data_IF_656514896393
#
_entry.id   IF_656514896393
#
_cell.length_a   1.000
_cell.length_b   1.000
_cell.length_c   1.000
_cell.angle_alpha   90.00
_cell.angle_beta   90.00
_cell.angle_gamma   90.00
#
_symmetry.space_group_name_H-M   'P 1'
#
loop_
_entity.id
_entity.type
_entity.pdbx_description
1 polymer ?
#
# COMPACT_ATOMS: atom_id res chain seq x y z
N UNK A 1 4.58 2.11 -2.55
CA UNK A 1 5.81 1.41 -2.52
C UNK A 1 6.93 2.78 -3.17
N UNK A 2 8.06 2.95 -2.30
CA UNK A 2 8.83 4.08 -2.51
C UNK A 2 9.88 3.21 -3.08
N UNK A 3 10.43 3.56 -4.54
CA UNK A 3 11.36 3.55 -4.88
C UNK A 3 12.55 3.44 -5.00
N UNK A 4 13.39 3.16 -3.44
CA UNK A 4 14.25 3.57 -2.56
C UNK A 4 15.20 3.10 -3.32
N UNK A 5 15.28 1.34 -3.75
CA UNK A 5 16.23 0.98 -3.76
C UNK A 5 15.85 -0.30 -4.92
N UNK A 6 16.16 -1.14 -6.07
CA UNK A 6 15.73 -2.38 -6.73
C UNK A 6 15.44 -3.48 -6.11
N UNK A 7 16.40 -3.94 -4.84
CA UNK A 7 16.29 -5.00 -4.00
C UNK A 7 14.67 -5.40 -3.37
N UNK A 8 14.10 -4.39 -3.30
CA UNK A 8 13.04 -4.48 -2.78
C UNK A 8 12.09 -5.22 -3.76
N UNK A 9 12.26 -5.04 -5.04
CA UNK A 9 11.37 -5.79 -6.17
C UNK A 9 11.37 -7.09 -6.22
N UNK A 10 12.48 -7.57 -5.89
CA UNK A 10 12.98 -9.27 -5.52
C UNK A 10 12.34 -9.18 -4.26
N UNK A 11 12.72 -8.79 -3.16
CA UNK A 11 11.95 -9.52 -1.96
C UNK A 11 10.39 -9.23 -1.96
N UNK A 12 10.05 -8.41 -2.49
CA UNK A 12 8.47 -8.37 -2.69
C UNK A 12 8.15 -9.13 -3.71
N UNK A 13 8.39 -9.80 -4.83
CA UNK A 13 8.44 -10.74 -5.65
C UNK A 13 8.46 -12.22 -4.64
N UNK A 14 9.79 -12.25 -3.93
CA UNK A 14 9.84 -13.78 -3.24
C UNK A 14 8.70 -14.06 -1.70
N UNK A 15 8.09 -12.70 -2.10
CA UNK A 15 7.08 -12.63 -0.49
C UNK A 15 5.37 -13.01 -1.30
N UNK A 16 5.39 -13.17 -2.35
CA UNK A 16 3.99 -13.19 -3.45
C UNK A 16 3.75 -12.18 -4.28
N UNK A 17 4.06 -11.06 -3.75
CA UNK A 17 3.77 -9.73 -4.75
C UNK A 17 4.19 -9.75 -6.30
N UNK A 18 3.31 -9.25 -6.78
CA UNK A 18 3.45 -9.31 -8.34
C UNK A 18 3.11 -7.99 -9.21
N UNK A 19 2.74 -7.18 -8.80
CA UNK A 19 2.28 -6.10 -8.65
C UNK A 19 2.98 -4.52 -7.73
N UNK A 20 3.60 -3.57 -8.18
CA UNK A 20 3.66 -2.59 -7.26
C UNK A 20 3.67 -1.11 -7.73
N UNK A 21 3.13 -0.37 -7.10
CA UNK A 21 2.02 0.75 -7.40
C UNK A 21 2.91 1.80 -6.44
N UNK A 22 3.70 2.94 -6.92
CA UNK A 22 4.83 3.63 -6.13
C UNK A 22 5.63 4.34 -6.85
N UNK A 23 6.27 5.07 -5.89
CA UNK A 23 6.69 6.37 -6.58
C UNK A 23 8.99 6.65 -6.05
N UNK A 24 9.35 7.14 -6.56
CA UNK A 24 10.35 7.56 -6.45
C UNK A 24 12.16 7.42 -7.50
N UNK A 25 13.50 7.92 -7.13
CA UNK A 25 14.35 7.77 -8.00
C UNK A 25 15.33 7.15 -7.41
N UNK A 26 15.36 5.93 -6.50
CA UNK A 26 16.52 5.14 -5.73
C UNK A 26 16.53 5.92 -4.71
N UNK A 27 17.80 6.43 -3.49
CA UNK A 27 17.48 6.71 -2.38
C UNK A 27 18.05 8.27 -1.88
N UNK A 28 17.20 8.98 -2.80
CA UNK A 28 17.07 10.43 -2.61
C UNK A 28 16.38 10.74 -1.52
N UNK A 29 16.52 12.26 -0.54
CA UNK A 29 15.69 12.29 0.04
C UNK A 29 13.99 12.53 -0.19
N UNK A 30 13.89 13.28 -1.57
CA UNK A 30 12.48 12.94 -1.15
C UNK A 30 12.12 11.42 -1.94
N UNK A 31 12.59 10.21 -2.22
CA UNK A 31 11.81 9.35 -2.27
C UNK A 31 12.00 8.39 -1.04
N UNK A 32 13.14 8.84 -0.21
CA UNK A 32 12.44 8.37 1.42
C UNK A 32 11.82 8.78 2.07
N UNK A 33 11.05 9.58 1.79
CA UNK A 33 10.46 10.73 2.48
C UNK A 33 8.44 10.43 1.61
N UNK A 34 9.32 10.16 0.48
CA UNK A 34 7.74 10.08 -0.33
C UNK A 34 7.79 9.45 -1.27
N UNK A 35 6.32 8.87 -2.10
CA UNK A 35 6.11 8.41 -3.30
C UNK A 35 6.21 8.83 -4.17
N UNK A 36 6.94 9.70 -4.45
CA UNK A 36 6.81 10.29 -6.01
C UNK A 36 7.88 10.26 -6.58
N UNK A 37 7.67 10.09 -8.03
CA UNK A 37 8.50 10.12 -8.84
C UNK A 37 8.91 11.70 -10.04
N UNK A 38 9.38 12.50 -9.65
CA UNK A 38 8.89 14.48 -9.93
C UNK A 38 9.44 14.20 -11.02
N UNK A 39 8.30 14.93 -11.87
CA UNK A 39 8.75 15.59 -13.47
C UNK A 39 8.61 14.34 -14.58
N UNK A 40 8.71 14.51 -15.57
CA UNK A 40 8.98 13.59 -16.74
C UNK A 40 10.79 13.25 -17.13
N UNK A 41 11.38 13.54 -16.97
CA UNK A 41 12.65 12.86 -17.19
C UNK A 41 12.74 11.59 -16.02
N UNK A 42 12.86 12.28 -14.75
CA UNK A 42 12.28 10.94 -13.62
C UNK A 42 11.83 9.47 -14.10
N UNK A 43 10.65 10.03 -14.54
CA UNK A 43 9.31 8.78 -14.33
C UNK A 43 9.62 7.99 -15.69
N UNK A 44 10.27 8.88 -16.97
CA UNK A 44 10.88 8.62 -18.41
C UNK A 44 11.99 7.16 -17.65
N UNK A 45 13.06 7.90 -16.40
CA UNK A 45 14.00 6.95 -16.56
C UNK A 45 13.88 5.56 -15.61
N UNK A 46 12.44 6.10 -14.73
CA UNK A 46 11.63 4.92 -14.05
C UNK A 46 10.96 3.85 -14.98
N UNK A 47 10.48 4.10 -15.88
CA UNK A 47 9.73 3.18 -17.25
C UNK A 47 10.68 2.34 -17.45
N UNK A 48 12.07 3.32 -17.73
CA UNK A 48 13.19 2.44 -18.46
C UNK A 48 13.57 1.39 -17.81
N UNK A 49 14.10 1.56 -15.96
CA UNK A 49 14.14 0.79 -15.21
C UNK A 49 13.14 -0.33 -15.31
N UNK A 50 12.05 -0.32 -15.32
CA UNK A 50 11.21 -0.97 -15.15
C UNK A 50 11.19 -2.47 -15.89
N UNK A 51 12.06 -2.12 -17.18
CA UNK A 51 12.14 -3.30 -18.14
C UNK A 51 12.93 -4.98 -17.47
N UNK A 52 13.91 -4.16 -16.46
CA UNK A 52 15.02 -4.50 -15.69
C UNK A 52 14.27 -5.83 -14.70
N UNK A 53 12.67 -6.12 -14.39
CA UNK A 53 12.20 -6.77 -13.41
C UNK A 53 11.13 -7.51 -13.86
N UNK A 54 10.92 -8.69 -13.56
CA UNK A 54 9.55 -9.68 -13.66
C UNK A 54 8.20 -9.00 -13.02
N UNK A 55 8.16 -7.70 -12.79
CA UNK A 55 6.99 -7.27 -11.89
C UNK A 55 6.26 -6.15 -12.68
N UNK A 56 4.81 -6.30 -12.53
CA UNK A 56 3.80 -5.37 -12.96
C UNK A 56 4.44 -3.96 -12.33
N UNK A 57 4.66 -2.63 -13.02
CA UNK A 57 5.11 -1.22 -12.02
C UNK A 57 4.41 -0.90 -12.33
N UNK A 58 4.06 0.49 -11.71
CA UNK A 58 3.36 1.24 -12.26
C UNK A 58 3.93 2.98 -11.12
N UNK A 59 4.20 4.55 -11.86
CA UNK A 59 4.76 5.33 -10.97
C UNK A 59 3.77 6.19 -10.89
N UNK A 60 3.64 6.54 -9.76
CA UNK A 60 3.29 8.03 -9.07
C UNK A 60 4.09 9.02 -9.51
N UNK A 61 3.23 10.61 -9.82
CA UNK A 61 4.34 11.64 -10.18
C UNK A 61 3.69 12.56 -8.58
N UNK A 62 4.62 13.55 -8.75
CA UNK A 62 4.29 14.84 -7.68
C UNK A 62 3.23 15.30 -7.35
N UNK A 63 2.49 15.32 -7.11
CA UNK A 63 1.10 15.88 -6.56
C UNK A 63 0.94 17.04 -6.03
N UNK A 64 1.57 17.65 -5.35
CA UNK A 64 1.80 18.74 -4.77
C UNK A 64 2.03 20.02 -5.47
N UNK A 65 1.15 21.19 -6.16
CA UNK A 65 1.49 22.17 -6.94
C UNK A 65 -0.08 22.69 -6.53
N UNK A 66 -0.01 23.86 -6.65
CA UNK A 66 -1.19 25.06 -7.12
C UNK A 66 -1.82 25.23 -8.17
N UNK A 67 -1.08 24.97 -9.31
CA UNK A 67 -1.42 25.14 -10.85
C UNK A 67 -1.56 24.04 -11.78
N UNK A 68 -2.41 23.62 -12.46
CA UNK A 68 -2.14 22.08 -12.85
C UNK A 68 -1.01 21.78 -13.94
N UNK A 69 -0.25 22.75 -14.71
CA UNK A 69 0.57 22.43 -15.65
C UNK A 69 1.53 21.39 -14.88
N UNK A 70 2.86 21.87 -13.94
CA UNK A 70 2.99 20.47 -13.71
C UNK A 70 3.01 19.01 -13.10
N UNK A 71 1.64 19.06 -13.05
CA UNK A 71 1.02 17.66 -12.65
C UNK A 71 0.83 16.90 -13.99
N UNK A 72 -0.15 17.95 -14.99
CA UNK A 72 -0.42 17.36 -16.35
C UNK A 72 0.70 16.47 -17.06
N UNK A 73 2.20 17.28 -17.19
CA UNK A 73 3.24 17.16 -17.99
C UNK A 73 3.30 16.10 -17.11
N UNK A 74 3.93 15.45 -15.94
CA UNK A 74 3.96 13.93 -15.27
C UNK A 74 3.13 13.20 -15.50
N UNK A 75 1.70 13.59 -15.50
CA UNK A 75 0.64 12.09 -16.16
C UNK A 75 0.90 11.81 -17.69
N UNK A 76 0.70 13.05 -18.21
CA UNK A 76 1.78 12.69 -20.04
C UNK A 76 3.04 11.98 -20.22
N UNK A 77 4.02 12.53 -18.96
CA UNK A 77 4.85 11.65 -19.35
C UNK A 77 4.74 9.87 -19.01
N UNK A 78 3.65 9.84 -18.45
CA UNK A 78 3.74 7.96 -17.78
C UNK A 78 3.39 7.89 -16.72
N UNK A 79 2.86 8.69 -15.78
CA UNK A 79 2.19 8.61 -13.99
C UNK A 79 1.19 7.95 -14.05
N UNK A 80 1.10 7.10 -13.72
CA UNK A 80 -0.07 6.64 -13.38
C UNK A 80 -0.99 6.96 -12.13
N UNK A 81 -0.45 7.97 -11.55
CA UNK A 81 -0.99 8.22 -10.36
C UNK A 81 -0.58 9.62 -9.62
N UNK A 82 -1.18 10.33 -8.54
CA UNK A 82 -0.06 11.44 -8.01
C UNK A 82 -0.27 11.61 -7.06
N UNK A 83 0.81 11.38 -5.91
CA UNK A 83 0.77 11.61 -4.52
C UNK A 83 0.62 12.76 -3.98
N UNK A 84 -0.36 13.17 -3.17
CA UNK A 84 0.25 14.27 -2.13
C UNK A 84 0.87 14.23 -1.36
N UNK A 85 2.11 14.74 -0.64
CA UNK A 85 3.02 14.84 0.49
C UNK A 85 2.76 15.76 1.63
N UNK A 86 2.69 15.47 2.93
CA UNK A 86 3.13 16.74 3.54
C UNK A 86 4.43 17.68 3.61
N UNK A 87 5.31 16.53 3.30
CA UNK A 87 6.76 16.80 3.18
C UNK A 87 6.88 17.76 1.98
N UNK A 88 6.30 17.75 0.98
CA UNK A 88 5.75 18.93 -0.30
C UNK A 88 4.55 19.41 -0.24
N UNK A 89 4.01 19.77 1.26
CA UNK A 89 2.81 20.91 1.28
C UNK A 89 1.45 20.42 1.10
N UNK A 90 0.89 19.32 1.59
CA UNK A 90 -0.29 19.24 1.66
C UNK A 90 -1.56 20.12 1.84
N UNK A 91 -1.81 21.37 1.21
CA UNK A 91 -2.33 22.28 1.67
C UNK A 91 -4.13 22.15 0.55
N UNK A 92 -5.12 22.44 1.31
CA UNK A 92 -6.38 22.50 0.42
C UNK A 92 -6.01 22.95 -0.96
N UNK A 93 -5.36 23.56 -1.12
CA UNK A 93 -4.87 24.71 -2.90
C UNK A 93 -4.46 23.32 -3.69
N UNK A 94 -3.29 22.68 -3.12
CA UNK A 94 -2.87 21.84 -3.31
C UNK A 94 -3.47 20.49 -4.29
N UNK A 95 -4.39 19.84 -2.83
CA UNK A 95 -5.31 18.86 -2.99
C UNK A 95 -6.56 18.52 -3.76
N UNK A 96 -7.14 20.51 -3.96
CA UNK A 96 -8.07 21.15 -4.79
C UNK A 96 -7.12 20.85 -7.00
N UNK A 97 -6.05 21.25 -6.53
CA UNK A 97 -5.74 21.40 -8.14
C UNK A 97 -5.30 19.83 -8.41
N UNK A 98 -4.67 18.89 -7.79
CA UNK A 98 -4.45 17.36 -7.83
C UNK A 98 -5.35 16.74 -8.90
N UNK A 99 -6.36 16.70 -7.11
CA UNK A 99 -7.90 16.04 -7.40
C UNK A 99 -8.71 16.54 -8.93
N UNK A 100 -8.60 17.76 -9.33
CA UNK A 100 -8.84 18.38 -10.74
C UNK A 100 -8.23 17.77 -12.06
N UNK A 101 -7.16 17.38 -11.83
CA UNK A 101 -5.96 17.10 -12.77
C UNK A 101 -6.39 15.66 -12.65
N UNK A 102 -6.73 15.00 -11.59
CA UNK A 102 -6.79 13.42 -11.62
C UNK A 102 -8.20 12.94 -12.43
N UNK A 103 -9.26 13.80 -11.99
CA UNK A 103 -10.61 14.17 -13.04
C UNK A 103 -10.53 14.10 -14.20
N UNK A 104 -9.76 15.02 -15.08
CA UNK A 104 -9.50 15.37 -15.65
C UNK A 104 -8.80 14.59 -17.01
N UNK A 105 -7.85 13.28 -16.45
CA UNK A 105 -7.05 12.53 -16.56
C UNK A 105 -7.26 11.00 -16.56
N UNK A 106 -7.90 10.83 -15.86
CA UNK A 106 -8.53 9.37 -15.00
C UNK A 106 -7.65 8.82 -14.27
N UNK A 107 -6.70 9.26 -13.66
CA UNK A 107 -5.48 8.70 -12.55
C UNK A 107 -6.09 9.18 -11.40
N UNK A 108 -5.73 7.73 -10.40
CA UNK A 108 -5.78 8.14 -8.88
C UNK A 108 -5.21 8.88 -8.52
N UNK A 109 -5.47 9.67 -7.38
CA UNK A 109 -4.54 10.59 -6.26
C UNK A 109 -4.35 9.83 -4.36
N UNK A 110 -2.90 9.60 -4.83
CA UNK A 110 -2.62 8.87 -3.08
C UNK A 110 -2.47 10.29 -2.57
N UNK A 111 -3.20 10.09 -0.90
CA UNK A 111 -2.66 11.17 0.15
C UNK A 111 -2.03 10.93 1.21
N UNK A 112 -1.19 11.96 2.09
CA UNK A 112 -0.54 12.01 3.33
C UNK A 112 -0.87 13.00 3.56
N UNK A 113 -1.53 13.49 4.44
CA UNK A 113 -1.96 14.68 4.79
C UNK A 113 -1.31 15.36 5.56
N UNK A 114 -1.68 16.80 6.22
CA UNK A 114 -0.83 17.49 6.97
C UNK A 114 -0.92 16.82 8.34
N UNK A 115 0.00 16.62 8.80
CA UNK A 115 0.29 16.40 10.62
C UNK A 115 0.12 17.19 11.27
N UNK A 116 0.63 18.26 10.51
CA UNK A 116 0.23 19.87 11.36
C UNK A 116 -0.40 20.39 12.05
N UNK A 117 -0.97 20.04 10.93
CA UNK A 117 -2.50 20.80 11.16
C UNK A 117 -2.43 21.95 11.00
N UNK A 118 -1.38 22.56 10.25
CA UNK A 118 -0.65 23.65 9.65
C UNK A 118 -1.65 24.42 8.51
N UNK A 119 -2.27 23.61 7.46
CA UNK A 119 -3.37 24.61 6.28
C UNK A 119 -4.39 24.18 7.18
N UNK A 120 -4.92 23.97 8.31
CA UNK A 120 -6.14 23.04 8.71
C UNK A 120 -6.79 21.51 9.42
N UNK A 121 -7.95 21.73 9.86
CA UNK A 121 -7.47 20.13 10.49
C UNK A 121 -8.14 18.77 9.53
N UNK A 122 -8.31 17.69 9.95
CA UNK A 122 -8.87 16.64 9.28
C UNK A 122 -9.97 17.42 8.51
N UNK A 123 -11.07 17.69 8.82
CA UNK A 123 -12.45 18.53 8.29
C UNK A 123 -11.71 19.40 7.15
N UNK A 124 -10.96 19.87 6.89
CA UNK A 124 -10.38 21.24 6.33
C UNK A 124 -10.03 20.30 5.07
N UNK A 125 -9.41 19.68 5.57
CA UNK A 125 -8.94 18.64 3.96
C UNK A 125 -9.93 17.73 3.49
N UNK A 126 -10.83 17.36 4.14
CA UNK A 126 -12.11 16.42 3.70
C UNK A 126 -12.96 17.52 2.93
N UNK A 127 -13.01 18.90 2.93
CA UNK A 127 -13.52 19.87 2.45
C UNK A 127 -13.01 20.30 1.47
N UNK A 128 -11.46 20.08 1.20
CA UNK A 128 -10.88 20.51 -0.03
C UNK A 128 -11.22 19.04 -0.83
N UNK A 129 -11.11 18.10 -0.54
CA UNK A 129 -11.48 17.06 -1.35
C UNK A 129 -13.21 16.71 -1.93
N UNK A 130 -13.62 17.58 -1.72
CA UNK A 130 -15.09 17.99 -2.45
C UNK A 130 -15.78 16.65 -3.07
N UNK A 131 -15.88 15.36 -2.29
CA UNK A 131 -16.34 14.73 -2.67
C UNK A 131 -15.65 13.89 -3.74
N UNK A 132 -14.42 14.16 -4.06
CA UNK A 132 -13.68 13.18 -4.92
C UNK A 132 -13.03 12.29 -4.73
N UNK A 133 -12.89 10.95 -5.35
CA UNK A 133 -12.05 9.73 -5.32
C UNK A 133 -11.11 10.54 -4.64
N UNK A 134 -10.53 9.36 -3.72
CA UNK A 134 -9.29 10.18 -2.60
C UNK A 134 -8.57 8.66 -2.84
N UNK A 135 -7.41 8.09 -2.36
CA UNK A 135 -6.95 6.71 -1.64
C UNK A 135 -5.79 7.64 -0.46
N UNK A 136 -6.56 7.54 0.85
CA UNK A 136 -5.70 7.74 1.92
C UNK A 136 -5.07 6.88 2.21
N UNK A 137 -3.01 7.06 2.53
CA UNK A 137 -2.19 6.37 2.97
C UNK A 137 -2.46 5.93 4.64
N UNK A 138 -1.73 5.05 5.28
CA UNK A 138 -1.33 4.94 6.39
C UNK A 138 -2.88 5.63 7.60
N UNK A 139 -3.56 5.42 7.19
CA UNK A 139 -5.01 6.28 7.31
C UNK A 139 -5.38 5.93 8.85
N UNK A 140 -4.40 5.44 9.64
CA UNK A 140 -4.64 5.13 11.17
C UNK A 140 -3.81 6.61 11.40
N UNK A 141 -2.88 6.93 11.19
CA UNK A 141 -1.97 8.05 11.01
C UNK A 141 -0.45 8.08 11.39
N UNK A 142 0.02 6.73 12.21
CA UNK A 142 1.64 6.59 12.65
C UNK A 142 2.35 6.65 11.48
N UNK A 143 1.82 6.52 10.03
CA UNK A 143 2.57 6.60 8.88
C UNK A 143 2.51 8.33 8.58
N UNK A 144 1.54 8.76 9.30
CA UNK A 144 1.28 10.52 9.08
C UNK A 144 -0.23 10.80 8.46
N UNK A 145 -0.10 11.81 8.97
CA UNK A 145 -1.24 12.60 8.63
C UNK A 145 -1.98 13.48 9.61
N UNK A 146 -3.23 14.07 9.53
CA UNK A 146 -3.78 14.88 10.79
C UNK A 146 -3.71 14.57 12.30
N UNK A 147 -2.87 14.94 13.09
CA UNK A 147 -2.51 14.62 14.34
C UNK A 147 -4.18 15.43 15.06
N UNK A 148 -4.81 14.07 15.96
CA UNK A 148 -4.81 12.79 16.32
C UNK A 148 -5.49 12.38 15.33
N UNK A 149 -6.29 12.36 14.27
CA UNK A 149 -7.76 12.13 13.95
C UNK A 149 -8.12 11.70 12.77
N UNK A 150 -6.71 11.91 12.03
CA UNK A 150 -6.59 11.09 10.08
C UNK A 150 -7.39 9.95 10.05
N UNK A 151 -7.51 9.07 10.95
CA UNK A 151 -8.40 8.11 10.87
C UNK A 151 -9.84 8.40 10.99
N UNK A 152 -10.63 9.31 10.82
CA UNK A 152 -11.51 9.41 10.61
C UNK A 152 -12.53 9.34 9.20
N UNK A 153 -11.44 9.51 7.89
CA UNK A 153 -11.87 9.73 6.45
C UNK A 153 -11.97 8.16 6.21
N UNK A 154 -11.80 6.89 7.11
CA UNK A 154 -12.32 5.86 6.74
C UNK A 154 -13.67 5.81 6.68
N UNK A 155 -14.28 6.63 7.51
CA UNK A 155 -15.86 6.59 7.53
C UNK A 155 -16.31 7.51 6.38
N UNK A 156 -15.81 8.12 5.35
CA UNK A 156 -15.55 8.82 3.96
C UNK A 156 -16.22 8.11 3.07
N UNK A 157 -17.22 8.38 2.12
CA UNK A 157 -17.71 7.64 0.99
C UNK A 157 -17.36 7.62 -0.31
N UNK A 158 -16.34 8.79 -0.45
CA UNK A 158 -14.81 9.03 -1.15
C UNK A 158 -13.74 8.26 -1.53
N UNK A 159 -13.31 8.17 0.13
CA UNK A 159 -12.42 7.95 0.57
C UNK A 159 -11.80 6.29 0.57
N UNK A 160 -10.75 6.10 -0.24
CA UNK A 160 -10.58 4.57 -0.27
C UNK A 160 -9.16 4.37 0.79
N UNK A 161 -9.45 4.02 2.17
CA UNK A 161 -8.82 4.01 3.45
C UNK A 161 -7.44 2.44 3.18
N UNK A 162 -6.56 2.81 3.03
CA UNK A 162 -5.36 2.10 3.49
C UNK A 162 -4.34 1.76 4.52
N UNK A 163 -4.14 0.95 4.93
CA UNK A 163 -3.19 1.05 6.14
C UNK A 163 -1.29 0.70 5.39
N UNK A 164 -0.73 0.97 6.17
CA UNK A 164 0.66 0.33 6.10
C UNK A 164 0.97 -0.34 7.22
N UNK A 165 2.19 -1.36 6.97
CA UNK A 165 2.09 -2.85 7.89
C UNK A 165 3.00 -2.86 8.73
N UNK A 166 3.26 -1.98 9.14
CA UNK A 166 4.12 -1.72 10.40
C UNK A 166 3.51 -1.97 12.11
N UNK A 167 2.15 -0.97 11.55
CA UNK A 167 1.01 -0.94 13.17
C UNK A 167 0.34 -2.27 13.16
N UNK A 168 0.61 -3.54 12.39
CA UNK A 168 0.18 -4.39 11.57
C UNK A 168 0.13 -5.76 12.25
N UNK A 169 -0.46 -6.59 13.38
CA UNK A 169 -1.50 -5.95 14.08
C UNK A 169 -0.93 -5.54 15.05
N UNK A 170 -1.59 -4.76 16.07
CA UNK A 170 -0.60 -4.17 17.10
C UNK A 170 -0.68 -5.28 18.01
N UNK A 171 0.69 -4.85 18.59
CA UNK A 171 1.85 -5.74 19.42
C UNK A 171 2.41 -4.89 20.26
N UNK A 172 2.66 -5.79 21.40
CA UNK A 172 3.89 -5.38 22.63
C UNK A 172 4.45 -4.35 22.39
N UNK A 173 5.40 -4.75 21.02
CA UNK A 173 6.62 -4.12 20.77
C UNK A 173 6.19 -2.90 19.71
N UNK A 174 5.02 -2.76 19.47
CA UNK A 174 4.16 -2.03 17.98
C UNK A 174 4.83 -0.29 18.90
N UNK A 175 4.26 0.14 19.50
CA UNK A 175 4.50 1.57 19.67
C UNK A 175 6.09 2.16 20.00
N UNK A 176 6.60 1.08 20.73
CA UNK A 176 8.12 1.52 21.33
C UNK A 176 8.83 1.81 19.64
N UNK A 177 8.77 0.52 19.31
CA UNK A 177 9.35 0.23 17.82
C UNK A 177 9.36 1.53 16.77
N UNK A 178 7.28 2.47 16.69
CA UNK A 178 7.10 3.18 16.04
C UNK A 178 7.63 4.64 16.73
N UNK A 179 8.02 4.67 18.03
CA UNK A 179 8.56 5.87 17.99
C UNK A 179 9.97 6.51 18.19
N UNK A 180 10.49 5.67 18.22
CA UNK A 180 12.17 5.39 17.70
C UNK A 180 12.24 5.38 15.97
N UNK A 181 11.48 4.29 15.10
CA UNK A 181 11.24 4.72 13.89
C UNK A 181 10.84 6.03 13.42
N UNK A 182 9.89 6.72 14.38
CA UNK A 182 9.41 8.30 13.54
C UNK A 182 11.07 8.99 14.01
N UNK A 183 11.00 8.83 14.79
CA UNK A 183 12.25 9.86 15.18
C UNK A 183 13.36 10.23 14.43
N UNK A 184 14.07 8.83 13.76
CA UNK A 184 14.90 8.64 13.25
C UNK A 184 14.50 9.14 11.54
N UNK A 185 13.42 8.57 11.11
CA UNK A 185 12.73 8.93 9.98
C UNK A 185 12.62 10.45 9.86
N UNK A 186 11.94 11.33 10.79
CA UNK A 186 12.17 12.79 10.76
C UNK A 186 13.32 13.24 11.57
N UNK A 187 14.45 12.62 11.46
CA UNK A 187 15.63 13.36 11.82
C UNK A 187 15.26 14.05 13.88
N UNK A 188 14.35 13.57 14.47
CA UNK A 188 14.08 13.93 15.40
C UNK A 188 15.12 14.09 16.22
N UNK A 189 15.24 14.78 17.49
CA UNK A 189 16.00 14.57 18.88
C UNK A 189 15.27 14.77 20.06
N UNK A 190 15.37 13.40 20.91
CA UNK A 190 14.93 13.19 22.09
C UNK A 190 15.06 14.20 23.05
N UNK A 191 15.82 15.12 22.98
CA UNK A 191 16.27 16.15 23.91
C UNK A 191 15.87 17.75 23.39
N UNK A 192 14.96 17.41 22.51
CA UNK A 192 13.61 18.79 21.93
C UNK A 192 12.14 18.01 22.46
N UNK A 193 11.72 18.96 23.96
CA UNK A 193 10.75 18.52 23.91
C UNK A 193 9.06 18.91 22.93
N UNK A 194 9.74 19.82 22.29
CA UNK A 194 8.84 19.77 20.75
C UNK A 194 8.91 18.62 20.32
N UNK A 195 9.80 18.09 19.38
CA UNK A 195 10.09 17.07 18.66
C UNK A 195 9.20 15.60 19.26
N UNK A 196 9.79 15.45 20.76
CA UNK A 196 8.95 14.63 21.53
C UNK A 196 7.48 14.56 21.01
N UNK A 197 6.90 15.79 21.89
CA UNK A 197 5.78 16.08 21.74
C UNK A 197 5.25 15.35 20.25
N UNK A 198 5.85 16.00 19.01
CA UNK A 198 5.08 15.84 17.88
C UNK A 198 5.04 13.94 17.55
N UNK A 199 5.95 13.66 18.34
CA UNK A 199 6.19 11.73 18.41
C UNK A 199 5.12 11.28 18.59
N UNK A 200 4.78 11.98 20.28
CA UNK A 200 3.65 11.16 21.05
C UNK A 200 2.49 11.61 20.06
N UNK A 201 2.63 13.27 19.75
CA UNK A 201 1.08 12.91 18.92
C UNK A 201 0.60 12.30 17.78
N UNK A 202 1.95 11.21 17.15
CA UNK A 202 1.41 10.72 15.96
C UNK A 202 1.82 9.65 16.16
N UNK A 203 2.35 8.42 17.07
CA UNK A 203 2.42 7.23 17.63
C UNK A 203 1.47 7.36 18.84
N UNK A 204 0.75 6.84 18.27
CA UNK A 204 -0.80 6.69 19.26
C UNK A 204 -1.01 5.37 19.35
N UNK A 205 -1.32 4.63 20.42
CA UNK A 205 -1.77 3.08 21.17
C UNK A 205 -3.15 3.22 20.56
N UNK A 206 -4.23 4.05 20.96
CA UNK A 206 -5.57 3.78 20.99
C UNK A 206 -5.73 3.72 19.28
N UNK A 207 -5.38 4.80 18.45
CA UNK A 207 -5.67 4.69 17.20
C UNK A 207 -4.70 3.14 16.30
N UNK A 208 -4.10 2.78 16.32
CA UNK A 208 -3.05 1.47 16.33
C UNK A 208 -3.59 0.13 16.84
N UNK A 209 -4.85 0.67 18.22
CA UNK A 209 -5.62 -0.45 18.57
C UNK A 209 -6.92 -0.26 18.00
N UNK A 210 -7.64 0.60 17.35
CA UNK A 210 -8.79 0.62 16.98
C UNK A 210 -8.55 0.07 15.18
N UNK A 211 -7.26 0.62 14.43
CA UNK A 211 -6.96 0.08 13.16
C UNK A 211 -7.09 -1.21 13.24
N UNK A 212 -6.63 -2.41 13.40
CA UNK A 212 -7.09 -3.74 13.96
C UNK A 212 -8.54 -3.61 13.56
N UNK A 213 -9.40 -3.35 14.42
CA UNK A 213 -10.58 -4.05 14.43
C UNK A 213 -11.73 -3.01 13.11
N UNK A 214 -11.15 -1.87 13.00
CA UNK A 214 -11.59 -1.59 12.01
C UNK A 214 -11.03 -2.58 10.70
N UNK A 215 -9.97 -2.67 10.34
CA UNK A 215 -9.62 -3.95 9.48
C UNK A 215 -10.50 -4.79 9.28
N UNK A 216 -10.75 -5.71 10.76
CA UNK A 216 -11.60 -6.71 10.25
C UNK A 216 -13.79 -6.27 10.33
N UNK A 217 -13.67 -5.07 10.60
CA UNK A 217 -15.10 -4.84 10.32
C UNK A 217 -15.27 -4.54 8.80
N UNK A 218 -13.89 -4.49 8.36
CA UNK A 218 -14.00 -3.60 6.87
C UNK A 218 -14.09 -2.38 6.43
N UNK A 219 -14.02 -1.11 7.54
CA UNK A 219 -13.87 -0.38 7.21
C UNK A 219 -11.99 0.67 7.02
N UNK A 220 -11.47 -0.55 6.85
CA UNK A 220 -10.29 0.03 5.43
C UNK A 220 -10.02 -1.60 5.11
N UNK A 221 -9.71 -0.65 3.80
CA UNK A 221 -9.90 -1.50 2.34
C UNK A 221 -8.64 -2.04 1.94
N UNK A 222 -7.61 -1.54 1.98
CA UNK A 222 -6.05 -2.09 1.33
C UNK A 222 -5.22 -2.22 3.10
N UNK A 223 -4.34 -3.21 2.37
CA UNK A 223 -3.36 -3.10 3.41
C UNK A 223 -1.94 -2.72 2.25
N UNK A 224 -0.88 -2.24 2.23
CA UNK A 224 0.30 -1.55 1.46
C UNK A 224 1.57 -1.78 2.49
N UNK A 225 2.95 -1.58 1.88
CA UNK A 225 4.38 -1.82 2.89
C UNK A 225 4.50 -0.39 3.29
N UNK A 226 4.33 0.08 2.67
CA UNK A 226 5.82 1.78 2.89
C UNK A 226 6.84 1.31 3.00
N UNK A 227 7.29 0.46 1.92
CA UNK A 227 8.33 -0.19 1.77
C UNK A 227 9.84 0.41 1.92
N UNK A 228 10.33 0.48 3.23
CA UNK A 228 11.99 1.25 3.48
C UNK A 228 11.61 2.96 3.98
N UNK A 229 10.17 2.99 4.19
CA UNK A 229 9.73 4.44 4.54
C UNK A 229 8.68 4.47 5.58
N UNK A 230 8.85 4.14 6.42
CA UNK A 230 7.91 3.25 8.05
C UNK A 230 7.54 2.27 7.50
N UNK A 231 7.93 0.85 6.75
CA UNK A 231 7.16 -0.07 5.89
C UNK A 231 7.86 -0.88 5.46
N UNK A 232 7.53 -2.41 5.65
CA UNK A 232 8.46 -3.75 5.05
C UNK A 232 7.80 -4.36 3.85
N UNK A 233 8.16 -4.33 2.60
CA UNK A 233 8.12 -4.26 1.67
C UNK A 233 7.67 -6.17 1.47
N UNK A 234 8.32 -6.85 1.68
CA UNK A 234 8.06 -8.31 1.91
C UNK A 234 6.87 -9.07 2.91
N UNK A 235 6.53 -8.28 3.81
CA UNK A 235 5.50 -7.96 4.85
C UNK A 235 4.08 -8.12 4.66
N UNK A 236 3.71 -7.62 3.68
CA UNK A 236 2.26 -6.77 3.52
C UNK A 236 1.96 -8.41 3.52
N UNK A 237 1.35 -9.24 2.92
CA UNK A 237 0.24 -10.47 2.52
C UNK A 237 0.71 -11.14 3.85
N UNK A 238 1.96 -11.34 5.06
CA UNK A 238 1.98 -12.03 6.41
C UNK A 238 1.43 -11.10 7.27
N UNK A 239 1.49 -9.57 7.60
CA UNK A 239 1.10 -8.98 8.21
C UNK A 239 -0.92 -8.92 8.25
N UNK A 240 -1.39 -8.94 6.83
CA UNK A 240 -2.51 -9.18 6.79
C UNK A 240 -3.61 -10.49 7.48
N UNK A 241 -2.57 -11.40 7.47
CA UNK A 241 -2.85 -13.26 7.82
C UNK A 241 -2.76 -12.64 9.75
N UNK A 242 -1.55 -11.80 9.89
CA UNK A 242 -1.71 -12.22 10.96
C UNK A 242 -1.97 -11.02 11.93
N UNK A 243 -3.30 -10.06 11.53
CA UNK A 243 -4.37 -9.44 12.03
C UNK A 243 -5.53 -9.76 12.06
N UNK A 244 -5.89 -10.49 10.37
CA UNK A 244 -7.09 -11.53 10.85
C UNK A 244 -6.85 -12.49 11.93
N UNK A 245 -6.10 -13.27 11.94
CA UNK A 245 -5.53 -14.77 13.35
C UNK A 245 -5.73 -13.89 14.73
N UNK A 246 -4.88 -12.30 14.64
CA UNK A 246 -5.52 -12.03 16.00
C UNK A 246 -6.33 -11.16 16.52
N UNK A 247 -7.77 -10.75 15.49
CA UNK A 247 -9.18 -10.16 15.17
C UNK A 247 -10.04 -11.44 15.72
N UNK A 248 -9.64 -12.83 14.83
CA UNK A 248 -10.00 -14.08 15.31
C UNK A 248 -10.12 -14.87 16.52
N UNK A 249 -8.96 -14.45 17.09
CA UNK A 249 -8.28 -14.65 18.35
C UNK A 249 -9.46 -14.13 19.89
N UNK A 250 -9.23 -12.75 19.45
CA UNK A 250 -9.86 -12.05 20.15
C UNK A 250 -11.35 -11.85 20.15
N UNK A 251 -12.10 -11.69 19.32
CA UNK A 251 -13.07 -11.44 18.86
C UNK A 251 -14.14 -12.65 18.38
N UNK A 252 -13.91 -13.74 18.03
CA UNK A 252 -14.34 -14.86 17.50
C UNK A 252 -14.48 -14.97 15.96
N UNK A 253 -15.73 -15.48 15.96
CA UNK A 253 -16.41 -15.80 14.02
C UNK A 253 -16.70 -14.21 13.84
N UNK A 254 -16.69 -13.75 12.59
CA UNK A 254 -17.12 -12.73 12.14
C UNK A 254 -18.73 -12.75 12.02
N UNK A 255 -19.58 -11.54 12.21
CA UNK A 255 -20.94 -11.46 12.06
C UNK A 255 -21.31 -11.97 10.27
N UNK A 256 -22.12 -12.87 10.12
CA UNK A 256 -22.68 -13.49 8.98
C UNK A 256 -21.77 -14.81 8.58
N UNK A 257 -20.86 -14.57 9.15
CA UNK A 257 -19.60 -16.29 8.79
C UNK A 257 -20.56 -17.66 8.98
N UNK A 258 -20.81 -18.80 8.54
CA UNK A 258 -21.79 -19.52 8.30
C UNK A 258 -21.25 -21.00 7.95
N UNK A 259 -21.28 -22.37 8.96
CA UNK A 259 -20.11 -23.37 8.65
C UNK A 259 -18.99 -23.54 10.36
N UNK A 260 -18.35 -24.23 10.15
CA UNK A 260 -17.27 -24.23 10.82
C UNK A 260 -15.75 -24.02 10.06
N UNK A 261 -15.66 -22.64 9.82
CA UNK A 261 -14.76 -22.34 8.94
C UNK A 261 -14.49 -20.57 9.02
N UNK A 262 -13.60 -19.85 8.47
CA UNK A 262 -13.33 -18.58 8.58
C UNK A 262 -13.63 -17.76 6.79
N UNK A 263 -13.73 -18.73 6.29
CA UNK A 263 -13.79 -18.02 4.89
C UNK A 263 -14.83 -16.42 4.78
N UNK A 264 -15.54 -16.01 5.34
CA UNK A 264 -16.10 -14.33 5.18
C UNK A 264 -14.76 -13.91 5.54
N UNK A 265 -14.30 -14.36 7.05
CA UNK A 265 -13.03 -13.51 7.47
C UNK A 265 -12.19 -13.66 5.84
N UNK A 266 -11.95 -14.05 5.87
CA UNK A 266 -10.75 -14.80 4.47
C UNK A 266 -10.91 -14.27 3.30
N UNK A 267 -11.32 -13.98 2.73
CA UNK A 267 -12.07 -13.39 2.03
C UNK A 267 -11.83 -11.73 2.00
N UNK A 268 -12.80 -11.15 2.94
CA UNK A 268 -12.38 -10.02 3.38
C UNK A 268 -11.14 -9.75 3.49
N UNK A 269 -9.83 -10.59 4.43
CA UNK A 269 -8.48 -10.09 4.02
C UNK A 269 -7.77 -10.10 3.09
N UNK A 270 -8.11 -11.20 2.14
CA UNK A 270 -7.23 -11.59 0.77
C UNK A 270 -7.63 -10.15 -0.14
N UNK A 271 -8.73 -9.93 0.07
CA UNK A 271 -9.18 -8.77 -0.92
C UNK A 271 -8.11 -7.43 -0.41
N UNK A 272 -7.84 -7.50 0.79
CA UNK A 272 -6.97 -5.85 1.29
C UNK A 272 -5.65 -5.72 0.49
N UNK A 273 -5.07 -7.04 -0.39
CA UNK A 273 -4.29 -7.11 -0.58
C UNK A 273 -3.89 -7.13 -1.75
N UNK A 274 -5.07 -7.54 -2.79
CA UNK A 274 -5.02 -8.25 -3.95
C UNK A 274 -6.03 -7.23 -4.63
N UNK A 275 -7.71 -7.97 -4.76
CA UNK A 275 -8.74 -6.57 -5.98
C UNK A 275 -9.00 -5.39 -5.06
N UNK A 276 -8.66 -5.08 -3.99
CA UNK A 276 -8.90 -3.82 -3.56
C UNK A 276 -7.87 -2.45 -3.86
N UNK A 277 -6.81 -3.25 -4.11
CA UNK A 277 -5.51 -2.34 -4.16
C UNK A 277 -6.03 -2.13 -6.07
N UNK A 278 -6.35 -3.16 -6.50
CA UNK A 278 -6.32 -3.18 -7.97
C UNK A 278 -7.16 -2.28 -8.57
N UNK A 279 -8.55 -2.31 -7.87
CA UNK A 279 -9.57 -0.92 -7.99
C UNK A 279 -9.16 0.07 -8.00
N UNK A 280 -8.69 0.44 -6.51
CA UNK A 280 -8.43 2.12 -6.52
C UNK A 280 -7.20 2.53 -7.09
N UNK A 281 -6.15 1.61 -7.93
CA UNK A 281 -5.02 2.02 -8.91
C UNK A 281 -5.58 1.82 -10.48
N UNK A 282 -7.21 1.51 -10.64
CA UNK A 282 -7.49 1.73 -12.07
C UNK A 282 -6.70 -0.06 -12.77
N UNK A 283 -6.54 -0.46 -12.21
CA UNK A 283 -5.75 -1.80 -12.94
C UNK A 283 -6.91 -3.48 -12.67
N UNK A 284 -7.95 -2.98 -11.73
CA UNK A 284 -8.58 -4.17 -11.65
C UNK A 284 -8.92 -5.11 -12.48
N UNK A 285 -8.83 -4.81 -14.16
CA UNK A 285 -9.52 -5.48 -15.17
C UNK A 285 -8.23 -6.40 -15.65
N UNK A 286 -7.10 -6.31 -15.24
CA UNK A 286 -5.64 -6.59 -15.73
C UNK A 286 -5.20 -7.58 -14.60
N UNK A 287 -5.24 -7.18 -13.27
CA UNK A 287 -4.79 -7.64 -12.18
C UNK A 287 -5.33 -7.85 -10.89
N UNK A 288 -5.36 -8.64 -9.68
CA UNK A 288 -6.16 -8.36 -8.33
C UNK A 288 -6.68 -9.84 -7.94
N UNK A 289 -6.73 -10.80 -8.76
CA UNK A 289 -7.95 -11.72 -9.16
C UNK A 289 -8.03 -12.93 -9.30
N UNK A 290 -7.99 -14.17 -9.34
CA UNK A 290 -8.24 -15.44 -9.88
C UNK A 290 -9.09 -15.23 -10.79
N UNK A 291 -9.64 -14.51 -12.12
CA UNK A 291 -10.72 -14.70 -12.23
C UNK A 291 -9.86 -14.69 -14.07
N UNK A 292 -11.16 -15.22 -15.13
CA UNK A 292 -11.05 -15.30 -16.37
C UNK A 292 -10.48 -14.18 -17.29
N UNK A 293 -9.81 -13.86 -18.29
CA UNK A 293 -9.51 -12.97 -18.55
C UNK A 293 -8.03 -11.53 -18.21
N UNK A 294 -8.09 -11.80 -16.66
CA UNK A 294 -6.81 -11.35 -16.14
C UNK A 294 -5.27 -12.10 -16.70
N UNK A 295 -4.40 -11.36 -15.56
CA UNK A 295 -3.30 -11.71 -16.32
C UNK A 295 -3.21 -12.94 -15.23
N UNK A 296 -2.20 -14.10 -15.77
CA UNK A 296 -1.73 -15.24 -14.89
C UNK A 296 -0.82 -14.88 -14.24
N UNK A 297 -1.21 -13.95 -13.17
CA UNK A 297 -0.67 -13.52 -11.98
C UNK A 297 -0.48 -14.65 -10.72
N UNK A 298 0.01 -15.51 -10.76
CA UNK A 298 -0.55 -16.27 -9.43
C UNK A 298 0.64 -16.79 -8.47
N UNK A 299 0.14 -17.24 -7.04
CA UNK A 299 0.82 -17.64 -6.13
C UNK A 299 0.60 -19.09 -5.97
N UNK A 300 1.80 -19.47 -5.43
CA UNK A 300 1.15 -21.49 -5.42
C UNK A 300 1.57 -21.51 -4.06
N UNK A 301 1.28 -22.05 -2.66
CA UNK A 301 1.39 -21.91 -1.48
C UNK A 301 0.94 -23.50 -0.58
N UNK A 302 2.43 -24.41 -0.26
CA UNK A 302 1.95 -25.28 0.50
C UNK A 302 0.88 -24.45 1.98
N UNK A 303 0.36 -25.25 2.29
CA UNK A 303 -0.94 -24.68 3.04
C UNK A 303 0.08 -24.50 4.54
N UNK A 304 0.88 -25.26 4.92
CA UNK A 304 1.81 -25.41 6.11
C UNK A 304 2.75 -23.29 6.22
N UNK A 305 2.93 -23.42 4.84
CA UNK A 305 3.78 -22.19 4.96
C UNK A 305 3.05 -21.01 3.98
N UNK A 306 1.43 -21.09 3.91
CA UNK A 306 0.47 -19.65 3.34
C UNK A 306 0.82 -18.37 3.98
N UNK A 307 1.19 -17.57 3.57
CA UNK A 307 1.29 -16.25 3.86
C UNK A 307 2.50 -15.82 3.63
N UNK A 308 3.36 -16.60 4.14
CA UNK A 308 4.75 -16.32 4.78
C UNK A 308 6.15 -16.58 3.21
N UNK A 309 5.92 -18.13 2.90
CA UNK A 309 6.95 -18.32 1.71
C UNK A 309 6.34 -19.14 0.57
N UNK A 310 5.79 -18.24 -0.16
CA UNK A 310 5.27 -18.90 -1.45
C UNK A 310 6.18 -19.77 -2.01
N UNK A 311 5.33 -21.52 -2.60
CA UNK A 311 6.48 -22.26 -3.42
C UNK A 311 7.20 -22.13 -4.73
N UNK A 312 6.10 -20.91 -5.31
CA UNK A 312 6.15 -21.03 -6.74
C UNK A 312 5.51 -19.67 -6.84
N UNK A 313 6.07 -18.41 -7.45
CA UNK A 313 5.18 -16.95 -8.26
C UNK A 313 5.14 -17.20 -9.90
N UNK A 314 4.38 -16.95 -10.24
CA UNK A 314 4.07 -16.92 -11.52
C UNK A 314 4.08 -15.73 -11.99
N UNK A 315 4.29 -14.89 -13.46
CA UNK A 315 3.83 -13.86 -13.57
C UNK A 315 3.31 -14.34 -15.16
N UNK A 316 2.36 -13.65 -15.54
CA UNK A 316 1.45 -14.34 -17.00
C UNK A 316 1.88 -15.34 -17.81
N UNK A 317 1.37 -16.71 -16.44
CA UNK A 317 1.35 -18.23 -16.33
C UNK A 317 2.56 -18.49 -16.35
N UNK A 318 4.02 -17.48 -16.24
CA UNK A 318 5.39 -18.28 -16.23
C UNK A 318 6.17 -18.12 -15.06
N UNK A 319 6.92 -19.11 -14.36
CA UNK A 319 7.47 -18.81 -13.17
C UNK A 319 8.35 -18.17 -13.13
N UNK A 320 8.49 -17.09 -12.28
CA UNK A 320 9.32 -16.18 -12.22
C UNK A 320 10.06 -16.22 -10.94
N UNK A 321 9.43 -16.86 -10.08
CA UNK A 321 10.40 -16.97 -8.63
C UNK A 321 9.95 -18.70 -8.28
N UNK A 322 10.69 -19.24 -7.27
CA UNK A 322 10.23 -20.43 -6.80
C UNK A 322 11.23 -20.91 -5.71
N UNK A 323 10.78 -21.50 -4.42
CA UNK A 323 11.66 -22.64 -3.47
C UNK A 323 12.97 -23.24 -4.72
N UNK A 324 13.79 -23.30 -4.54
CA UNK A 324 14.87 -24.20 -5.30
C UNK A 324 15.81 -24.36 -4.48
N UNK A 325 16.28 -25.82 -4.29
CA UNK A 325 17.12 -26.54 -3.72
C UNK A 325 18.82 -26.34 -4.31
N UNK A 326 19.41 -26.99 -4.28
CA UNK A 326 20.77 -27.38 -4.65
C UNK A 326 21.21 -27.19 -6.26
N UNK A 327 21.10 -26.19 -6.92
CA UNK A 327 21.41 -26.11 -9.21
C UNK A 327 22.46 -27.36 -9.28
N UNK A 328 22.98 -28.25 -8.17
CA UNK A 328 24.14 -29.28 -8.92
C UNK A 328 23.72 -30.46 -8.29
N UNK A 329 22.37 -30.43 -7.66
CA UNK A 329 21.89 -31.83 -7.30
C UNK A 329 21.43 -32.49 -8.07
N UNK A 330 21.16 -33.76 -7.73
CA UNK A 330 20.30 -34.80 -8.69
C UNK A 330 19.01 -34.78 -8.71
N UNK A 331 18.49 -33.83 -8.04
CA UNK A 331 17.00 -33.69 -8.48
C UNK A 331 16.73 -32.30 -7.67
N UNK A 332 15.49 -31.19 -7.70
CA UNK A 332 15.51 -29.88 -7.04
C UNK A 332 15.24 -29.78 -5.72
N UNK A 333 14.86 -31.10 -5.06
CA UNK A 333 14.52 -30.75 -3.33
C UNK A 333 16.03 -30.54 -1.95
N UNK A 334 17.36 -30.94 -3.17
CA UNK A 334 18.46 -30.97 -1.47
C UNK A 334 18.24 -29.64 -1.06
N UNK A 335 19.00 -29.53 0.10
CA UNK A 335 19.29 -28.15 0.63
C UNK A 335 20.50 -27.59 -0.26
N UNK A 336 20.95 -26.38 0.06
CA UNK A 336 20.20 -25.40 0.69
C UNK A 336 18.52 -24.86 -0.36
N UNK A 337 17.37 -24.91 0.48
CA UNK A 337 16.46 -24.35 -0.62
C UNK A 337 16.23 -22.85 0.14
N UNK A 338 15.76 -21.86 -0.55
CA UNK A 338 15.22 -20.69 -0.47
C UNK A 338 14.99 -20.09 -1.75
N UNK A 339 13.96 -18.86 -2.28
CA UNK A 339 13.58 -18.61 -3.55
C UNK A 339 14.41 -18.05 -4.18
N UNK A 340 14.95 -18.30 -5.49
CA UNK A 340 15.17 -17.86 -6.63
C UNK A 340 14.55 -17.65 -7.63
N UNK A 341 14.98 -16.59 -8.39
CA UNK A 341 14.64 -16.40 -9.98
C UNK A 341 14.71 -17.13 -10.95
N UNK A 342 13.51 -17.40 -11.53
CA UNK A 342 13.15 -18.57 -12.32
C UNK A 342 13.33 -17.94 -13.87
N UNK A 343 13.07 -18.69 -14.80
CA UNK A 343 13.43 -18.50 -16.29
C UNK A 343 12.32 -17.20 -16.85
N UNK A 344 10.80 -16.94 -16.27
CA UNK A 344 10.49 -16.20 -16.17
C UNK A 344 11.22 -14.31 -15.90
N UNK A 345 12.01 -14.56 -14.82
CA UNK A 345 12.99 -13.51 -14.71
C UNK A 345 14.40 -13.00 -15.50
N UNK A 346 14.08 -13.67 -16.90
CA UNK A 346 15.97 -13.72 -17.66
C UNK A 346 14.95 -13.27 -18.67
N UNK A 347 16.09 -12.35 -20.09
CA UNK A 347 16.23 -12.87 -21.27
C UNK A 347 14.78 -11.65 -21.56
N UNK A 348 14.62 -11.99 -22.88
CA UNK A 348 13.37 -11.70 -23.02
C UNK A 348 11.78 -11.95 -22.51
N UNK A 349 11.93 -13.05 -22.23
CA UNK A 349 10.60 -13.79 -20.71
C UNK A 349 10.40 -12.61 -19.57
N UNK A 350 11.05 -12.02 -19.37
CA UNK A 350 11.10 -11.06 -18.07
C UNK A 350 10.02 -10.01 -18.59
N UNK A 351 10.61 -9.28 -20.03
CA UNK A 351 9.52 -8.12 -20.81
C UNK A 351 8.36 -8.54 -20.93
N UNK A 352 8.31 -10.27 -21.49
CA UNK A 352 6.88 -10.94 -22.18
C UNK A 352 6.18 -11.04 -20.87
N UNK A 353 6.76 -11.69 -19.52
CA UNK A 353 5.77 -11.92 -18.37
C UNK A 353 5.46 -10.90 -17.36
N UNK A 354 5.31 -9.16 -17.85
CA UNK A 354 4.95 -8.27 -16.81
C UNK A 354 4.59 -7.14 -17.82
N UNK A 355 4.12 -6.52 -17.04
CA UNK A 355 3.06 -5.22 -17.68
C UNK A 355 3.93 -3.85 -17.20
N UNK A 356 3.65 -2.94 -17.48
CA UNK A 356 4.11 -1.47 -17.00
C UNK A 356 2.86 -0.46 -16.98
N UNK A 357 2.13 0.12 -15.72
CA UNK A 357 1.17 0.46 -15.79
C UNK A 357 1.38 2.11 -16.06
N UNK A 358 1.00 2.80 -16.71
CA UNK A 358 0.69 4.08 -17.02
C UNK A 358 -0.72 4.78 -17.06
N UNK A 359 -0.53 6.35 -17.43
CA UNK A 359 -1.93 6.78 -17.73
C UNK A 359 -2.22 6.72 -18.54
N UNK A 360 -3.67 7.04 -19.43
CA UNK A 360 -3.90 6.66 -20.64
C UNK A 360 -3.37 7.76 -21.53
N UNK A 361 -3.32 9.28 -21.32
CA UNK A 361 -2.35 10.04 -21.61
C UNK A 361 -0.69 9.89 -21.95
N UNK A 362 -0.28 8.71 -21.31
CA UNK A 362 1.47 8.12 -21.27
C UNK A 362 1.25 7.63 -22.09
N UNK A 363 0.26 6.34 -22.68
CA UNK A 363 0.23 5.56 -23.31
C UNK A 363 1.35 5.39 -24.52
N UNK A 364 1.40 6.08 -24.90
CA UNK A 364 3.08 6.60 -25.85
C UNK A 364 4.17 6.31 -25.68
N UNK A 365 4.02 6.44 -24.48
CA UNK A 365 5.36 6.02 -23.47
C UNK A 365 6.64 5.14 -24.26
N UNK A 366 5.54 3.78 -24.10
CA UNK A 366 6.08 2.96 -24.65
C UNK A 366 7.07 2.52 -25.86
N UNK A 367 6.61 3.39 -26.96
CA UNK A 367 7.28 4.05 -28.21
C UNK A 367 8.11 4.71 -27.73
N UNK A 368 7.82 5.90 -27.52
CA UNK A 368 8.36 7.13 -27.14
C UNK A 368 9.88 7.08 -26.05
N UNK A 369 9.78 5.76 -25.38
CA UNK A 369 10.78 5.55 -24.26
C UNK A 369 11.29 4.37 -24.72
N UNK A 370 11.54 3.48 -25.41
CA UNK A 370 11.78 1.99 -26.10
C UNK A 370 11.31 1.33 -25.08
N UNK A 371 10.08 0.99 -24.60
CA UNK A 371 10.16 0.34 -23.80
C UNK A 371 9.90 -1.09 -23.85
N UNK A 372 10.57 -2.08 -23.54
CA UNK A 372 10.44 -3.86 -23.81
C UNK A 372 8.73 -4.41 -23.47
N UNK A 373 8.56 -4.05 -22.45
CA UNK A 373 7.54 -4.81 -21.51
C UNK A 373 6.02 -3.87 -22.44
N UNK A 374 5.13 -4.33 -22.45
CA UNK A 374 3.92 -4.23 -22.57
C UNK A 374 3.10 -3.17 -21.58
N UNK A 375 2.95 -1.95 -22.33
CA UNK A 375 2.56 -0.98 -21.42
C UNK A 375 0.95 -0.89 -21.52
N UNK A 376 0.16 -0.87 -20.22
CA UNK A 376 -1.18 -0.63 -19.96
C UNK A 376 -2.08 0.49 -19.63
N UNK A 377 -2.47 0.91 -19.83
CA UNK A 377 -3.56 2.17 -19.40
C UNK A 377 -3.75 2.34 -17.89
N UNK A 378 -3.93 2.48 -16.52
CA UNK A 378 -5.00 2.54 -15.93
C UNK A 378 -6.22 3.18 -16.23
N UNK A 379 -7.23 3.33 -15.72
CA UNK A 379 -8.46 3.45 -15.97
C UNK A 379 -9.58 2.71 -15.00
N UNK A 380 -11.08 3.97 -15.19
CA UNK A 380 -11.61 3.91 -14.09
C UNK A 380 -11.68 4.62 -12.72
N UNK A 381 -10.43 5.37 -12.38
CA UNK A 381 -10.22 5.57 -10.92
C UNK A 381 -10.95 6.70 -10.57
N UNK A 382 -11.97 7.96 -11.38
CA UNK A 382 -12.88 8.75 -11.49
C UNK A 382 -14.29 8.40 -11.59
N UNK A 383 -14.93 7.32 -11.94
CA UNK A 383 -15.97 7.00 -12.48
C UNK A 383 -16.85 6.44 -11.11
N UNK A 384 -16.82 7.29 -10.11
CA UNK A 384 -17.64 6.90 -8.72
C UNK A 384 -17.26 5.80 -7.86
N UNK A 385 -15.71 5.79 -7.98
CA UNK A 385 -15.24 4.60 -7.60
C UNK A 385 -14.96 5.41 -6.03
N UNK A 386 -15.04 4.72 -4.66
CA UNK A 386 -15.48 4.92 -3.19
C UNK A 386 -15.01 3.49 -2.64
N UNK A 387 -15.68 4.02 -1.56
CA UNK A 387 -15.93 2.88 -0.17
C UNK A 387 -16.81 1.89 -0.55
N UNK A 388 -17.37 1.88 -1.83
CA UNK A 388 -18.71 1.30 -1.55
C UNK A 388 -18.45 0.48 -2.87
N UNK A 389 -17.23 0.62 -3.49
CA UNK A 389 -16.48 -0.21 -4.75
C UNK A 389 -15.35 -1.51 -3.80
N UNK A 390 -15.02 -0.85 -2.47
CA UNK A 390 -14.41 -1.96 -2.36
C UNK A 390 -14.95 -3.51 -1.35
N UNK A 391 -14.15 -4.35 -1.94
CA UNK A 391 -15.10 -5.90 -2.13
C UNK A 391 -14.83 -6.10 -0.83
N UNK A 392 -15.83 -6.29 -0.38
CA UNK A 392 -15.88 -6.69 1.49
C UNK A 392 -15.47 -6.07 2.57
N UNK A 393 -15.08 -4.71 1.98
CA UNK A 393 -14.19 -3.90 2.84
C UNK A 393 -14.85 -2.37 2.69
N UNK A 394 -16.48 -2.30 2.87
CA UNK A 394 -17.00 -1.04 1.97
C UNK A 394 -17.61 -0.47 3.62
N UNK A 395 -17.56 -0.83 4.77
CA UNK A 395 -17.89 -0.21 6.08
C UNK A 395 -17.83 0.98 6.04
N UNK A 396 -18.63 2.16 6.36
CA UNK A 396 -18.60 3.22 6.51
C UNK A 396 -19.41 3.96 7.96
N UNK A 397 -18.22 3.34 9.27
CA UNK A 397 -18.88 4.08 10.43
C UNK A 397 -19.06 5.08 10.69
N UNK A 398 -19.36 6.08 11.11
CA UNK A 398 -19.57 6.95 11.64
C UNK A 398 -18.13 7.05 13.03
N UNK A 399 -16.98 7.81 12.72
CA UNK A 399 -15.67 7.89 13.34
C UNK A 399 -15.65 9.08 14.28
N UNK A 400 -15.76 8.76 15.77
CA UNK A 400 -15.42 9.91 16.28
C UNK A 400 -13.73 9.43 16.99
N UNK A 401 -12.60 10.56 17.17
CA UNK A 401 -11.91 10.69 17.80
C UNK A 401 -11.56 11.67 19.04
N UNK A 402 -11.32 11.54 20.19
CA UNK A 402 -11.33 12.40 21.32
C UNK A 402 -10.05 12.94 21.22
N UNK A 403 -9.93 14.47 21.17
CA UNK A 403 -8.75 15.30 20.94
C UNK A 403 -7.81 15.11 22.19
N UNK A 404 -8.27 15.21 23.69
CA UNK A 404 -7.35 14.88 24.14
C UNK A 404 -6.77 13.36 24.71
N UNK A 405 -7.49 12.49 24.65
CA UNK A 405 -7.67 10.92 25.17
C UNK A 405 -7.01 9.89 23.91
N UNK A 406 -7.58 10.46 22.28
CA UNK A 406 -7.47 10.13 21.52
C UNK A 406 -8.22 8.51 21.37
N UNK A 407 -9.19 8.09 22.27
CA UNK A 407 -10.21 7.00 22.22
C UNK A 407 -10.84 7.26 20.99
N UNK A 408 -11.02 6.18 19.84
CA UNK A 408 -11.36 5.94 18.59
C UNK A 408 -12.82 5.37 19.11
N UNK A 409 -13.77 6.21 18.11
CA UNK A 409 -15.39 5.59 18.44
C UNK A 409 -15.89 5.29 16.97
N UNK A 410 -16.78 3.81 16.66
CA UNK A 410 -17.14 4.03 15.46
C UNK A 410 -18.79 3.83 15.93
N UNK A 411 -19.93 4.44 15.53
CA UNK A 411 -20.99 4.57 15.89
C UNK A 411 -21.11 4.72 17.49
N UNK A 412 -20.66 5.44 18.15
CA UNK A 412 -20.42 5.44 19.71
C UNK A 412 -19.82 4.61 20.54
N UNK A 413 -19.47 3.54 19.56
CA UNK A 413 -18.64 2.41 20.35
C UNK A 413 -17.31 2.29 20.13
N UNK A 414 -16.56 2.18 21.58
CA UNK A 414 -15.37 2.23 21.63
C UNK A 414 -14.44 0.77 21.08
N UNK A 415 -13.42 1.42 20.33
CA UNK A 415 -12.74 0.67 19.29
C UNK A 415 -11.50 0.81 20.16
N UNK A 416 -11.31 -0.63 20.93
CA UNK A 416 -9.94 -0.96 21.73
C UNK A 416 -9.87 -2.44 21.96
N UNK A 417 -8.43 -2.48 21.41
CA UNK A 417 -8.17 -4.63 21.70
C UNK A 417 -6.65 -4.42 22.33
N UNK A 418 -6.42 -5.85 23.49
CA UNK A 418 -5.00 -5.68 23.95
C UNK A 418 -4.04 -5.85 22.40
N UNK A 419 -2.78 -5.65 23.02
CA UNK A 419 -1.57 -6.04 21.69
C UNK A 419 -1.46 -7.47 22.42
N UNK A 420 -1.01 -7.87 20.85
CA UNK A 420 -0.60 -9.87 20.96
C UNK A 420 0.72 -9.36 21.34
N UNK A 421 0.89 -10.40 22.24
CA UNK A 421 2.26 -11.33 23.01
C UNK A 421 3.48 -11.54 21.85
N UNK A 422 2.43 -12.32 21.06
CA UNK A 422 2.97 -13.75 19.93
C UNK A 422 2.27 -13.70 19.06
N UNK A 423 3.11 -14.00 17.86
CA UNK A 423 1.85 -13.69 16.40
C UNK A 423 2.29 -15.26 15.66
N UNK A 424 1.46 -15.70 15.29
CA UNK A 424 1.53 -16.83 14.17
C UNK A 424 2.53 -16.26 12.64
N UNK A 425 2.92 -17.11 11.87
CA UNK A 425 3.56 -16.52 10.92
C UNK A 425 5.07 -16.06 11.39
N UNK A 426 5.63 -16.36 12.19
CA UNK A 426 6.97 -15.21 12.54
C UNK A 426 8.16 -16.33 12.68
N UNK A 427 8.11 -16.52 14.54
CA UNK A 427 9.77 -17.18 15.05
C UNK A 427 9.88 -18.96 14.60
N UNK A 428 8.59 -19.04 13.83
CA UNK A 428 8.72 -20.86 13.47
C UNK A 428 9.08 -21.03 12.35
N UNK A 429 9.14 -20.03 11.21
CA UNK A 429 9.31 -19.59 10.04
C UNK A 429 10.59 -18.91 9.17
N UNK A 430 11.26 -18.33 10.20
CA UNK A 430 12.52 -16.92 9.95
C UNK A 430 13.77 -17.49 10.64
N UNK A 431 14.63 -17.75 9.91
CA UNK A 431 16.30 -17.54 10.38
C UNK A 431 16.42 -16.26 11.89
N UNK A 432 15.78 -15.60 10.94
CA UNK A 432 15.81 -13.80 11.82
C UNK A 432 15.22 -13.05 11.81
#
# INVERSE_FOLDING_TARGET
IHFICPQQIEEALFSGITTMMGGGTGPATGTNATTCTPGPWHIQRMLQAADGFPMNLGFFGKGNASLPGPLVEQVEAGACGLKLHEDWGTTPAAIDCCLSVADDMDVQVMIHTDTLNESGFVENTVNAFKGRTIHAFHTEGAGGGHAPDIIKVCGEANVIPSSTNPTRPFTRNTVDEHLDMLMVCHHLDPNIAEDVAFAESRIRKETIAAEDILHDLGAFSVIASDSQAMGRVGEVIIRTWQTADKMKKQFGALDGETGDNDNLRARRYVAKYTINPAIAQGIADHVGSVEVGKLADLCVWSPAFFGVKPDLVLKMGTIAAAQMGDPNASIPTPQPQYMRPMFGAFGGAQAASAVTFVSQAGLGAGETYGLAKQVLAVGNTRGGIGKAAMVLNDAMPHIEVDPETYEVRADGTLLTCEPAEVLAMAQRYFMY
#
